data_IF_776636705331
#
_entry.id   IF_776636705331
#
_cell.length_a   1.000
_cell.length_b   1.000
_cell.length_c   1.000
_cell.angle_alpha   90.00
_cell.angle_beta   90.00
_cell.angle_gamma   90.00
#
_symmetry.space_group_name_H-M   'P 1'
#
loop_
_entity.id
_entity.type
_entity.pdbx_description
1 polymer ?
#
# COMPACT_ATOMS: atom_id res chain seq x y z
N UNK A 1 -25.04 -11.43 -1.59
CA UNK A 1 -24.54 -10.48 -2.88
C UNK A 1 -23.14 -10.25 -2.93
N UNK A 2 -22.39 -10.91 -2.96
CA UNK A 2 -21.06 -10.83 -3.00
C UNK A 2 -20.67 -9.72 -4.29
N UNK A 3 -20.45 -8.61 -4.10
CA UNK A 3 -19.47 -7.47 -5.36
C UNK A 3 -18.58 -8.01 -5.96
N UNK A 4 -18.82 -8.65 -7.03
CA UNK A 4 -17.77 -9.38 -7.81
C UNK A 4 -16.82 -8.18 -8.22
N UNK A 5 -15.79 -7.66 -7.68
CA UNK A 5 -15.25 -6.14 -8.39
C UNK A 5 -14.19 -6.62 -9.52
N UNK A 6 -14.16 -5.75 -10.64
CA UNK A 6 -13.48 -6.49 -11.80
C UNK A 6 -12.26 -6.04 -11.68
N UNK A 7 -11.13 -6.74 -12.51
CA UNK A 7 -9.92 -6.82 -11.93
C UNK A 7 -9.09 -5.92 -11.99
N UNK A 8 -9.82 -5.26 -13.56
CA UNK A 8 -9.43 -3.04 -13.67
C UNK A 8 -9.52 -2.37 -12.53
N UNK A 9 -10.31 -2.68 -11.33
CA UNK A 9 -10.46 -1.96 -10.30
C UNK A 9 -9.58 -2.50 -9.24
N UNK A 10 -9.61 -3.48 -8.71
CA UNK A 10 -8.34 -4.31 -8.17
C UNK A 10 -7.41 -3.82 -8.63
N UNK A 11 -6.48 -3.68 -9.71
CA UNK A 11 -5.07 -3.57 -9.76
C UNK A 11 -5.47 -1.63 -9.36
N UNK A 12 -6.67 -0.98 -9.79
CA UNK A 12 -6.24 0.49 -9.43
C UNK A 12 -5.83 0.52 -7.75
N UNK A 13 -6.73 -0.10 -7.06
CA UNK A 13 -6.53 -0.36 -5.67
C UNK A 13 -5.31 -0.54 -5.61
N UNK A 14 -4.67 -1.75 -6.46
CA UNK A 14 -3.47 -2.22 -5.55
C UNK A 14 -2.41 -1.04 -6.20
N UNK A 15 -2.07 -0.49 -7.08
CA UNK A 15 -1.16 0.59 -7.22
C UNK A 15 -1.27 1.86 -6.45
N UNK A 16 -2.58 2.08 -6.44
CA UNK A 16 -2.89 3.36 -5.73
C UNK A 16 -2.55 3.27 -3.98
N UNK A 17 -2.93 1.74 -2.84
CA UNK A 17 -2.46 1.70 -2.11
C UNK A 17 -0.48 1.73 -2.33
N UNK A 18 -0.30 1.03 -3.01
CA UNK A 18 1.03 1.21 -3.17
C UNK A 18 2.14 2.24 -3.24
N UNK A 19 1.11 3.24 -3.91
CA UNK A 19 1.81 4.51 -3.82
C UNK A 19 1.69 5.23 -2.97
N UNK A 20 0.10 4.87 -2.09
CA UNK A 20 0.24 6.05 -0.91
C UNK A 20 1.47 5.13 0.16
N UNK A 21 1.59 3.95 0.19
CA UNK A 21 2.43 3.80 0.95
C UNK A 21 4.10 3.82 1.04
N UNK A 22 3.91 4.09 0.06
CA UNK A 22 5.44 4.48 -0.38
C UNK A 22 5.58 6.17 -0.15
N UNK A 23 4.85 6.72 -0.34
CA UNK A 23 4.62 7.85 0.14
C UNK A 23 4.65 8.61 1.72
N UNK A 24 3.82 7.60 2.20
CA UNK A 24 3.60 7.50 3.75
C UNK A 24 5.11 7.08 4.36
N UNK A 25 5.39 6.12 4.03
CA UNK A 25 6.78 5.24 4.68
C UNK A 25 7.89 6.20 4.20
N UNK A 26 8.11 7.22 2.66
CA UNK A 26 9.37 7.55 2.56
C UNK A 26 9.25 9.12 3.76
N UNK A 27 8.04 9.27 4.01
CA UNK A 27 7.59 11.15 4.87
C UNK A 27 8.09 10.16 6.10
N UNK A 28 7.69 9.08 6.59
CA UNK A 28 7.43 8.66 7.72
C UNK A 28 9.32 8.73 8.49
N UNK A 29 10.02 7.86 7.37
CA UNK A 29 11.31 7.36 7.35
C UNK A 29 12.18 8.80 7.35
N UNK A 30 12.12 9.80 6.38
CA UNK A 30 12.35 11.19 6.55
C UNK A 30 12.59 11.76 8.01
N UNK A 31 11.10 11.94 8.85
CA UNK A 31 11.08 12.22 9.75
C UNK A 31 11.45 11.83 10.99
N UNK A 32 11.70 10.41 11.04
CA UNK A 32 12.39 9.52 11.85
C UNK A 32 13.68 9.82 11.97
N UNK A 33 14.54 10.05 10.87
CA UNK A 33 15.69 10.14 10.43
C UNK A 33 16.28 11.76 11.22
N UNK A 34 15.26 12.77 11.11
CA UNK A 34 15.54 14.08 11.37
C UNK A 34 15.07 13.78 13.20
N UNK A 35 14.97 13.02 13.36
CA UNK A 35 14.51 13.18 15.22
C UNK A 35 12.94 13.88 15.17
N UNK A 36 11.91 14.04 14.61
CA UNK A 36 10.43 13.79 14.52
C UNK A 36 10.29 13.19 15.75
N UNK A 37 8.92 13.83 16.06
CA UNK A 37 7.84 13.46 16.92
C UNK A 37 7.72 11.92 16.50
N UNK A 38 7.87 11.05 18.06
CA UNK A 38 7.51 9.65 18.01
C UNK A 38 6.37 9.41 17.43
N UNK A 39 5.23 10.23 17.90
CA UNK A 39 4.04 9.70 17.12
C UNK A 39 3.81 10.00 15.96
N UNK A 40 4.62 10.16 15.26
CA UNK A 40 4.69 10.60 13.72
C UNK A 40 5.30 8.63 13.40
N UNK A 41 6.12 8.15 13.80
CA UNK A 41 6.27 6.87 13.48
C UNK A 41 5.44 5.96 12.60
N UNK A 42 4.03 6.43 13.43
CA UNK A 42 3.13 5.98 12.72
C UNK A 42 2.83 5.72 11.18
N UNK A 43 3.02 6.75 11.10
CA UNK A 43 3.42 6.74 8.69
C UNK A 43 4.18 5.85 8.71
N UNK A 44 5.43 5.22 9.37
CA UNK A 44 6.41 4.78 8.62
C UNK A 44 5.86 2.94 8.69
N UNK A 45 4.69 2.93 9.64
CA UNK A 45 3.87 1.60 10.18
C UNK A 45 2.44 1.44 8.92
N UNK A 46 1.89 2.94 8.92
CA UNK A 46 0.40 2.40 7.92
C UNK A 46 1.04 2.35 6.53
N UNK A 47 2.66 2.90 6.55
CA UNK A 47 2.99 3.07 4.91
C UNK A 47 3.64 2.00 4.56
N UNK A 48 3.89 1.27 4.93
CA UNK A 48 4.60 0.04 4.85
C UNK A 48 3.40 -1.19 5.31
N UNK A 49 2.38 -1.27 5.77
CA UNK A 49 1.46 -1.80 5.07
C UNK A 49 0.27 -1.93 4.50
N UNK A 50 -0.03 -0.54 3.62
CA UNK A 50 -0.75 0.00 2.86
C UNK A 50 0.26 -0.57 1.40
N UNK A 51 1.52 -0.37 1.87
CA UNK A 51 2.47 -1.11 0.63
C UNK A 51 2.57 -2.17 0.23
N UNK A 52 2.85 -3.38 1.43
CA UNK A 52 2.54 -4.13 1.46
C UNK A 52 1.39 -5.45 0.79
N UNK A 53 -0.06 -4.86 1.29
CA UNK A 53 -1.39 -5.03 0.90
C UNK A 53 -1.57 -4.77 -0.08
N UNK A 54 -1.00 -3.56 -1.51
CA UNK A 54 -1.06 -3.08 -2.04
C UNK A 54 -0.58 -4.24 -3.26
N UNK A 55 0.62 -4.45 -2.85
CA UNK A 55 1.59 -5.29 -3.58
C UNK A 55 1.35 -6.69 -3.48
N UNK A 56 0.11 -7.32 -2.45
CA UNK A 56 -0.10 -8.73 -2.17
C UNK A 56 -1.29 -8.43 -3.41
N UNK A 57 -2.02 -7.34 -3.43
CA UNK A 57 -3.26 -7.36 -4.22
C UNK A 57 -3.07 -7.44 -5.61
N UNK A 58 -2.29 -7.01 -5.99
CA UNK A 58 -1.30 -6.41 -7.42
C UNK A 58 -0.96 -8.40 -7.82
N UNK A 59 -0.42 -9.08 -7.12
CA UNK A 59 0.20 -10.16 -7.11
C UNK A 59 -1.26 -11.21 -7.65
N UNK A 60 -2.29 -11.38 -6.80
CA UNK A 60 -3.04 -11.58 -6.36
C UNK A 60 -4.24 -11.88 -7.75
N UNK A 61 -4.42 -10.40 -8.06
CA UNK A 61 -4.42 -9.88 -9.79
C UNK A 61 -4.03 -10.92 -10.80
N UNK A 62 -3.01 -10.43 -11.01
CA UNK A 62 -2.17 -11.33 -11.71
C UNK A 62 -2.04 -12.26 -12.21
N UNK A 63 -2.12 -13.39 -10.86
CA UNK A 63 -2.47 -14.86 -11.30
C UNK A 63 -4.07 -15.41 -11.39
N UNK A 64 -4.31 -14.22 -10.61
CA UNK A 64 -6.25 -14.55 -11.08
C UNK A 64 -6.23 -14.32 -12.86
N UNK A 65 -5.56 -13.18 -13.60
CA UNK A 65 -5.38 -13.23 -15.02
C UNK A 65 -4.82 -14.68 -15.93
N UNK A 66 -3.60 -15.41 -15.21
CA UNK A 66 -2.86 -16.04 -15.74
C UNK A 66 -3.69 -17.98 -15.47
N UNK A 67 -4.92 -17.85 -15.10
CA UNK A 67 -5.82 -19.03 -14.76
C UNK A 67 -6.85 -18.97 -15.90
#
# INVERSE_FOLDING_TARGET
>A
MLVVMNTATRRSIGVTMVIIGIVMGAIGLVLDLNGGPSALHVLTWVGGGLFGYGFVTLIYSRRGELR
#
